data_IF_787349604160
#
_entry.id   IF_787349604160
#
_cell.length_a   1.000
_cell.length_b   1.000
_cell.length_c   1.000
_cell.angle_alpha   90.00
_cell.angle_beta   90.00
_cell.angle_gamma   90.00
#
_symmetry.space_group_name_H-M   'P 1'
#
loop_
_entity.id
_entity.type
_entity.pdbx_description
1 polymer ?
#
# COMPACT_ATOMS: atom_id res chain seq x y z
N UNK A 1 -6.34 -14.57 -4.59
CA UNK A 1 -5.27 -15.11 -4.94
C UNK A 1 -4.24 -14.76 -3.80
N UNK A 2 -4.25 -15.62 -3.07
CA UNK A 2 -3.25 -15.54 -1.69
C UNK A 2 -1.39 -16.31 -2.02
N UNK A 3 -0.68 -15.23 -1.57
CA UNK A 3 1.02 -16.06 -2.06
C UNK A 3 1.63 -15.04 -2.77
N UNK A 4 1.16 -13.93 -3.58
CA UNK A 4 2.37 -13.04 -4.44
C UNK A 4 3.59 -12.31 -3.23
N UNK A 5 4.65 -12.32 -3.85
CA UNK A 5 5.37 -10.91 -3.19
C UNK A 5 5.65 -10.22 -4.00
N UNK A 6 5.43 -8.89 -3.78
CA UNK A 6 5.77 -7.35 -4.38
C UNK A 6 6.87 -7.01 -4.02
N UNK A 7 7.48 -6.03 -4.85
CA UNK A 7 8.54 -5.13 -4.36
C UNK A 7 8.44 -3.66 -4.57
N UNK A 8 8.60 -2.87 -4.00
CA UNK A 8 8.44 -1.60 -4.38
C UNK A 8 9.36 -0.36 -3.20
N UNK A 9 9.32 0.83 -4.24
CA UNK A 9 9.56 1.86 -3.30
C UNK A 9 8.89 2.89 -2.60
N UNK A 10 8.00 2.92 -3.00
CA UNK A 10 6.62 3.35 -2.23
C UNK A 10 6.32 2.80 -0.96
N UNK A 11 6.72 3.85 0.20
CA UNK A 11 6.58 3.04 1.72
C UNK A 11 4.70 3.25 2.14
N UNK A 12 4.12 3.21 1.26
CA UNK A 12 2.62 3.48 1.99
C UNK A 12 2.15 2.63 0.97
N UNK A 13 3.08 1.67 0.21
CA UNK A 13 1.85 0.80 -1.03
C UNK A 13 0.32 1.42 -1.24
N UNK A 14 0.97 2.67 -1.92
CA UNK A 14 -0.30 3.41 -2.17
C UNK A 14 -1.08 3.00 -3.58
N UNK A 15 -0.18 2.21 -4.04
CA UNK A 15 -0.83 1.69 -5.68
C UNK A 15 -0.94 -0.07 -5.38
N UNK A 16 -0.48 -0.65 -4.17
CA UNK A 16 -0.59 -1.86 -3.33
C UNK A 16 -2.12 -2.28 -3.09
N UNK A 17 -2.61 -3.32 -4.41
CA UNK A 17 -3.85 -4.10 -3.74
C UNK A 17 -4.10 -4.27 -2.33
N UNK A 18 -5.05 -3.92 -1.57
CA UNK A 18 -5.70 -4.08 -0.51
C UNK A 18 -5.50 -5.36 0.53
N UNK A 19 -4.90 -6.26 -0.35
CA UNK A 19 -4.93 -7.79 -0.04
C UNK A 19 -2.96 -7.69 0.59
N UNK A 20 -2.59 -6.85 0.47
CA UNK A 20 -1.25 -7.16 0.83
C UNK A 20 -0.80 -6.60 2.12
N UNK A 21 0.34 -6.70 2.67
CA UNK A 21 0.77 -6.24 3.75
C UNK A 21 2.45 -6.27 3.50
N UNK A 22 3.21 -5.29 4.12
CA UNK A 22 4.43 -4.61 3.88
C UNK A 22 4.81 -5.78 4.99
N UNK A 23 5.88 -6.45 4.60
CA UNK A 23 7.31 -7.18 5.57
C UNK A 23 7.96 -6.64 5.88
N UNK A 24 8.42 -5.43 5.35
CA UNK A 24 9.69 -4.48 6.00
C UNK A 24 10.43 -3.92 4.75
N UNK A 25 12.02 -3.63 5.02
CA UNK A 25 12.73 -3.64 4.04
C UNK A 25 13.63 -4.21 3.46
N UNK A 26 13.49 -4.75 2.24
CA UNK A 26 14.64 -5.97 1.65
C UNK A 26 16.16 -5.39 1.57
N UNK A 27 16.14 -4.25 1.20
CA UNK A 27 17.16 -3.02 1.77
C UNK A 27 17.51 -2.16 0.54
N UNK A 28 18.19 -1.56 -0.10
CA UNK A 28 17.87 -0.09 -0.76
C UNK A 28 18.98 -0.27 -2.07
N UNK A 29 18.04 0.62 -2.90
CA UNK A 29 18.56 0.49 -4.25
C UNK A 29 17.97 2.04 -4.81
N UNK A 30 18.38 1.71 -5.99
CA UNK A 30 18.42 3.36 -6.61
C UNK A 30 16.88 3.70 -7.73
N UNK A 31 16.12 4.65 -7.67
CA UNK A 31 15.36 5.10 -8.42
C UNK A 31 15.86 5.84 -9.77
N UNK A 32 17.15 5.82 -9.76
CA UNK A 32 17.24 6.36 -11.13
C UNK A 32 18.79 5.91 -11.53
N UNK A 33 19.23 5.52 -12.80
CA UNK A 33 20.34 5.18 -12.96
C UNK A 33 21.55 6.01 -12.48
N UNK A 34 22.38 4.80 -11.89
CA UNK A 34 23.46 5.55 -11.43
C UNK A 34 24.89 4.67 -11.83
N UNK A 35 26.14 4.96 -11.93
CA UNK A 35 27.25 4.66 -12.22
C UNK A 35 27.04 2.83 -11.57
N UNK A 36 27.35 1.95 -12.65
CA UNK A 36 27.76 0.34 -12.27
C UNK A 36 26.27 -0.09 -11.56
N UNK A 37 25.53 0.45 -12.08
CA UNK A 37 24.28 -0.09 -11.46
C UNK A 37 23.25 -0.84 -12.75
N UNK A 38 22.33 -1.37 -12.67
CA UNK A 38 21.62 -2.12 -13.76
C UNK A 38 19.90 -2.11 -14.05
N UNK A 39 19.31 -1.50 -14.93
CA UNK A 39 18.18 -1.50 -14.47
C UNK A 39 16.96 -2.97 -14.01
N UNK A 40 16.35 -2.88 -13.23
CA UNK A 40 15.31 -4.11 -12.64
C UNK A 40 13.96 -3.87 -13.30
N UNK A 41 13.61 -4.95 -14.51
CA UNK A 41 12.58 -4.85 -15.00
C UNK A 41 11.07 -5.36 -14.22
N UNK A 42 9.85 -4.91 -14.33
CA UNK A 42 9.05 -5.36 -13.31
C UNK A 42 8.00 -5.72 -14.58
N UNK A 43 7.48 -7.50 -14.05
CA UNK A 43 6.73 -8.10 -15.19
C UNK A 43 5.75 -8.81 -14.50
N UNK A 44 4.40 -8.60 -14.88
CA UNK A 44 3.33 -8.72 -14.13
C UNK A 44 2.43 -10.05 -15.08
N UNK A 45 2.03 -10.99 -14.59
CA UNK A 45 1.29 -12.18 -14.65
C UNK A 45 0.00 -11.47 -14.31
N UNK A 46 -1.07 -11.65 -15.07
CA UNK A 46 -2.15 -11.04 -15.04
C UNK A 46 -3.78 -12.84 -14.03
N UNK A 47 -2.86 -13.63 -15.08
CA UNK A 47 -3.26 -14.81 -14.78
C UNK A 47 -3.52 -15.80 -13.36
N UNK A 48 -2.44 -15.67 -12.87
CA UNK A 48 -1.58 -16.04 -11.62
C UNK A 48 -1.16 -14.43 -10.42
N UNK A 49 -1.51 -13.24 -10.66
CA UNK A 49 -1.32 -12.02 -10.35
C UNK A 49 0.60 -12.05 -9.63
N UNK A 50 1.10 -12.70 -10.24
CA UNK A 50 2.49 -12.83 -9.67
C UNK A 50 3.52 -11.24 -10.30
N UNK A 51 4.13 -11.12 -9.59
CA UNK A 51 4.93 -10.00 -10.23
C UNK A 51 6.81 -10.79 -10.18
N UNK A 52 7.43 -10.63 -11.04
CA UNK A 52 8.46 -11.26 -11.60
C UNK A 52 9.39 -10.25 -11.48
N UNK A 53 10.71 -10.00 -11.03
CA UNK A 53 11.87 -8.94 -11.59
C UNK A 53 13.14 -9.60 -12.10
N UNK A 54 13.41 -9.11 -13.05
CA UNK A 54 14.90 -9.36 -13.60
C UNK A 54 15.90 -8.56 -13.97
N UNK A 55 16.92 -8.21 -14.40
CA UNK A 55 17.90 -7.60 -15.20
C UNK A 55 17.31 -8.17 -16.39
N UNK A 56 17.24 -8.69 -17.12
CA UNK A 56 17.33 -8.85 -18.67
C UNK A 56 15.48 -8.41 -19.00
N UNK A 57 15.95 -7.45 -20.37
CA UNK A 57 14.97 -6.38 -20.88
C UNK A 57 13.65 -7.96 -21.50
N UNK A 58 14.62 -8.44 -21.46
CA UNK A 58 13.64 -9.61 -22.81
C UNK A 58 12.53 -10.43 -21.51
N UNK A 59 12.99 -10.83 -20.30
CA UNK A 59 12.13 -10.92 -18.87
C UNK A 59 12.66 -12.42 -18.96
N UNK A 60 13.69 -12.97 -19.08
CA UNK A 60 14.26 -13.96 -18.96
C UNK A 60 13.49 -15.56 -18.60
N UNK A 61 13.11 -16.30 -17.69
CA UNK A 61 12.17 -17.00 -17.50
C UNK A 61 10.88 -16.73 -17.81
N UNK A 62 10.33 -15.57 -17.57
CA UNK A 62 8.74 -15.40 -17.68
C UNK A 62 8.24 -15.69 -18.98
N UNK A 63 7.55 -16.56 -18.89
CA UNK A 63 6.13 -17.54 -19.92
C UNK A 63 6.07 -16.33 -20.36
N UNK A 64 5.31 -16.50 -21.56
CA UNK A 64 4.62 -15.54 -22.26
C UNK A 64 2.94 -15.11 -22.00
N UNK A 65 2.85 -15.34 -20.37
CA UNK A 65 1.71 -14.79 -19.82
C UNK A 65 2.36 -13.83 -19.39
N UNK A 66 3.57 -12.99 -18.71
CA UNK A 66 3.84 -12.20 -18.21
C UNK A 66 3.54 -10.39 -19.49
N UNK A 67 3.25 -9.53 -18.34
CA UNK A 67 3.19 -8.71 -19.26
C UNK A 67 4.11 -7.54 -18.78
N UNK A 68 5.71 -7.27 -19.74
CA UNK A 68 6.08 -5.86 -19.19
C UNK A 68 5.53 -4.49 -18.75
N UNK A 69 6.17 -4.44 -17.09
CA UNK A 69 5.34 -3.09 -17.10
C UNK A 69 6.28 -1.21 -16.91
N UNK A 70 7.95 -2.53 -16.56
CA UNK A 70 8.69 -1.05 -16.44
C UNK A 70 9.63 -1.31 -15.43
N UNK A 71 10.96 -0.10 -15.51
CA UNK A 71 11.57 -0.68 -14.45
C UNK A 71 11.11 -0.43 -12.97
N UNK A 72 11.68 -1.22 -12.50
CA UNK A 72 11.14 -1.07 -10.96
C UNK A 72 11.80 -0.31 -9.88
N UNK A 73 13.18 -0.68 -10.12
CA UNK A 73 14.38 0.26 -9.59
C UNK A 73 15.79 0.01 -10.41
N UNK A 74 16.98 0.61 -9.81
CA UNK A 74 18.49 0.44 -10.49
C UNK A 74 19.05 -0.06 -8.73
N UNK A 75 20.08 -1.39 -9.38
CA UNK A 75 21.14 -1.88 -8.30
C UNK A 75 22.19 -2.81 -8.89
N UNK A 76 23.53 -2.72 -8.28
CA UNK A 76 24.60 -3.65 -8.83
C UNK A 76 24.25 -4.77 -9.44
N UNK A 77 25.53 -4.79 -10.67
CA UNK A 77 24.87 -5.95 -11.62
C UNK A 77 26.00 -7.14 -10.70
N UNK A 78 27.46 -6.47 -10.29
CA UNK A 78 28.31 -7.31 -9.95
C UNK A 78 28.17 -6.99 -7.85
N UNK A 79 29.13 -7.80 -7.64
CA UNK A 79 29.27 -7.21 -5.79
C UNK A 79 30.39 -6.04 -5.87
N UNK A 80 29.54 -5.00 -5.21
CA UNK A 80 30.30 -3.24 -4.72
C UNK A 80 30.56 -3.65 -3.60
N UNK A 81 31.25 -2.77 -3.38
CA UNK A 81 31.42 -2.52 -1.80
C UNK A 81 30.45 -2.25 -0.85
N UNK A 82 30.38 -2.99 0.17
CA UNK A 82 29.27 -2.78 1.44
C UNK A 82 27.99 -3.31 0.43
N UNK A 83 27.45 -3.44 -0.69
CA UNK A 83 26.72 -4.41 -1.12
C UNK A 83 26.06 -6.20 -0.56
N UNK A 84 25.23 -6.20 -0.99
CA UNK A 84 24.26 -7.14 -0.28
C UNK A 84 23.74 -7.75 -1.46
N UNK A 85 23.88 -9.49 -1.71
CA UNK A 85 23.51 -9.98 -2.61
C UNK A 85 21.95 -10.14 -2.84
N UNK A 86 20.84 -9.68 -3.84
CA UNK A 86 19.01 -9.78 -3.48
C UNK A 86 19.50 -11.30 -4.40
N UNK A 87 18.58 -12.39 -3.92
CA UNK A 87 18.21 -14.01 -4.40
C UNK A 87 17.32 -13.76 -4.83
N UNK A 88 16.54 -14.76 -5.78
CA UNK A 88 15.48 -15.00 -6.48
C UNK A 88 15.00 -16.14 -5.87
N UNK A 89 13.87 -16.57 -5.56
CA UNK A 89 13.81 -18.09 -5.29
C UNK A 89 12.12 -18.07 -6.29
N UNK A 90 12.17 -19.07 -6.32
CA UNK A 90 10.46 -19.80 -6.91
C UNK A 90 9.51 -21.08 -6.27
N UNK A 91 8.35 -20.95 -6.02
CA UNK A 91 7.86 -21.78 -6.30
C UNK A 91 6.80 -22.69 -7.22
N UNK A 92 7.27 -23.25 -7.84
CA UNK A 92 6.46 -23.91 -9.13
C UNK A 92 5.18 -24.30 -8.61
N UNK A 93 4.35 -23.97 -7.09
CA UNK A 93 3.49 -25.21 -7.06
C UNK A 93 2.35 -24.28 -7.28
N UNK A 94 2.72 -22.46 -7.20
CA UNK A 94 1.60 -21.39 -7.33
C UNK A 94 2.07 -19.85 -8.35
N UNK A 95 3.47 -20.33 -8.33
CA UNK A 95 4.45 -19.71 -9.64
C UNK A 95 4.52 -17.83 -8.91
N UNK A 96 4.52 -18.40 -7.64
CA UNK A 96 5.53 -17.00 -6.98
C UNK A 96 7.20 -16.84 -6.95
N UNK A 97 7.27 -15.73 -7.53
CA UNK A 97 8.54 -15.16 -6.95
C UNK A 97 9.23 -14.23 -5.60
N UNK A 98 9.67 -14.99 -5.08
CA UNK A 98 10.38 -14.28 -3.60
C UNK A 98 11.83 -13.46 -3.72
N UNK A 99 11.92 -12.73 -3.14
CA UNK A 99 13.35 -11.61 -3.25
C UNK A 99 14.13 -11.61 -1.83
N UNK A 100 15.15 -12.00 -1.69
CA UNK A 100 15.47 -11.71 -0.07
C UNK A 100 17.07 -11.34 -0.03
N UNK A 101 17.80 -11.25 0.60
CA UNK A 101 19.21 -10.48 0.96
C UNK A 101 19.61 -11.69 1.80
N UNK A 102 18.65 -12.75 2.45
CA UNK A 102 19.47 -14.29 3.20
C UNK A 102 19.35 -15.08 1.98
N UNK A 103 20.91 -15.63 1.88
CA UNK A 103 21.50 -16.87 1.67
C UNK A 103 20.18 -17.85 1.35
N UNK A 104 20.11 -18.15 2.91
CA UNK A 104 19.18 -19.17 3.33
C UNK A 104 17.54 -19.49 2.58
N UNK A 105 17.18 -18.26 2.36
CA UNK A 105 16.06 -18.17 1.92
C UNK A 105 14.78 -17.75 2.45
N UNK A 106 15.14 -17.71 4.31
CA UNK A 106 14.33 -17.08 5.38
C UNK A 106 13.53 -18.67 5.55
N UNK A 107 12.05 -18.41 5.36
CA UNK A 107 10.97 -19.10 5.28
C UNK A 107 10.54 -20.36 3.55
N UNK A 108 11.12 -19.32 2.79
CA UNK A 108 10.92 -20.18 1.40
C UNK A 108 11.22 -21.44 1.27
N UNK A 109 12.07 -22.02 1.70
CA UNK A 109 12.46 -23.56 1.80
C UNK A 109 11.09 -24.55 2.42
N UNK A 110 10.90 -24.27 3.04
CA UNK A 110 9.56 -24.59 4.26
C UNK A 110 8.15 -24.70 3.52
N UNK A 111 8.17 -23.34 2.73
CA UNK A 111 7.30 -22.51 1.94
C UNK A 111 7.12 -23.07 0.38
N UNK A 112 7.88 -24.48 -0.12
CA UNK A 112 8.44 -25.57 -1.28
C UNK A 112 8.88 -24.43 -2.32
N UNK A 113 9.65 -22.94 -2.25
CA UNK A 113 10.25 -22.70 -3.07
C UNK A 113 11.52 -22.99 -3.19
N UNK A 114 12.09 -22.52 -4.87
CA UNK A 114 13.44 -23.35 -5.13
C UNK A 114 14.49 -21.83 -5.48
N UNK A 115 15.87 -22.02 -5.08
CA UNK A 115 16.67 -20.85 -5.65
C UNK A 115 16.49 -21.11 -6.35
N UNK A 116 16.70 -19.86 -7.37
CA UNK A 116 16.90 -19.30 -8.85
C UNK A 116 18.74 -18.70 -8.77
N UNK A 117 19.16 -18.27 -7.59
CA UNK A 117 20.36 -17.57 -7.80
C UNK A 117 20.58 -15.80 -7.43
N UNK A 118 21.48 -15.22 -7.98
CA UNK A 118 21.06 -13.57 -7.57
C UNK A 118 21.27 -13.42 -8.47
N UNK A 119 19.90 -12.12 -7.98
CA UNK A 119 19.61 -11.03 -9.08
C UNK A 119 20.58 -10.01 -9.80
N UNK A 120 20.96 -9.56 -8.40
CA UNK A 120 22.02 -8.74 -8.25
C UNK A 120 22.39 -7.90 -6.94
N UNK A 121 22.85 -6.97 -6.69
CA UNK A 121 23.54 -6.24 -5.67
C UNK A 121 22.83 -5.14 -4.80
N UNK A 122 22.18 -4.96 -3.57
CA UNK A 122 21.89 -3.71 -3.04
C UNK A 122 22.84 -3.52 -2.12
N UNK A 123 22.66 -2.44 -1.39
CA UNK A 123 22.81 -1.56 0.02
C UNK A 123 22.20 -2.19 1.27
N UNK A 124 23.20 -2.88 2.27
CA UNK A 124 22.34 -3.55 3.47
C UNK A 124 21.54 -2.46 4.66
N UNK A 125 21.82 -0.93 4.05
CA UNK A 125 21.44 0.16 4.74
C UNK A 125 21.74 1.02 3.75
N UNK A 126 20.88 1.88 4.32
CA UNK A 126 20.39 3.33 3.75
C UNK A 126 21.82 4.04 3.33
N UNK A 127 22.46 4.78 1.95
CA UNK A 127 23.20 5.13 1.86
C UNK A 127 23.02 6.42 0.78
N UNK A 128 23.66 7.74 0.64
CA UNK A 128 23.32 8.43 -0.14
C UNK A 128 22.55 8.35 -1.55
N UNK A 129 21.48 9.09 -1.66
CA UNK A 129 20.62 8.89 -3.32
C UNK A 129 20.14 7.92 -3.14
N UNK A 130 20.21 6.63 -2.35
CA UNK A 130 19.32 5.28 -2.13
C UNK A 130 18.10 5.08 -1.33
N UNK A 131 17.03 4.73 -1.82
CA UNK A 131 15.90 4.22 -1.46
C UNK A 131 15.63 2.87 -1.19
N UNK A 132 14.80 2.82 -0.05
CA UNK A 132 14.44 1.41 0.47
C UNK A 132 13.50 1.09 -0.28
N UNK A 133 13.61 -0.64 -0.88
CA UNK A 133 12.94 -1.55 -1.13
C UNK A 133 11.98 -2.75 -0.20
N UNK A 134 10.78 -1.80 -0.79
CA UNK A 134 9.97 -2.50 0.48
C UNK A 134 9.44 -3.80 -0.19
N UNK A 135 9.08 -4.73 0.69
CA UNK A 135 8.68 -6.23 0.31
C UNK A 135 7.03 -5.94 1.08
N UNK A 136 6.15 -6.73 0.08
CA UNK A 136 4.47 -6.81 0.41
C UNK A 136 4.77 -8.33 -0.13
N UNK A 137 3.35 -8.72 0.86
CA UNK A 137 3.10 -10.05 0.52
C UNK A 137 1.28 -10.24 0.47
N UNK A 138 0.74 -10.64 -0.40
CA UNK A 138 -0.57 -10.75 -0.81
C UNK A 138 -0.67 -12.23 0.65
N UNK A 139 -1.49 -11.38 1.84
CA UNK A 139 -1.94 -12.31 3.10
C UNK A 139 -3.36 -11.85 2.77
N UNK A 140 -4.49 -11.73 1.62
CA UNK A 140 -5.36 -11.31 1.63
C UNK A 140 -6.00 -10.79 2.77
N UNK A 141 -5.34 -9.37 3.32
CA UNK A 141 -5.66 -8.44 4.30
C UNK A 141 -6.90 -7.44 3.65
N UNK A 142 -7.70 -6.95 4.41
CA UNK A 142 -8.78 -6.25 3.97
C UNK A 142 -9.76 -7.26 2.79
N UNK A 143 -9.65 -8.36 2.42
CA UNK A 143 -10.34 -9.30 1.25
C UNK A 143 -11.83 -9.25 1.46
N UNK A 144 -12.33 -9.11 2.81
CA UNK A 144 -13.52 -9.10 3.60
C UNK A 144 -14.07 -8.04 3.45
N UNK A 145 -13.67 -6.75 3.00
CA UNK A 145 -14.16 -5.29 3.23
C UNK A 145 -14.76 -5.17 1.83
N UNK A 146 -16.37 -4.86 2.23
CA UNK A 146 -17.48 -4.33 1.05
C UNK A 146 -17.30 -2.67 0.81
N UNK A 147 -17.88 -2.31 -0.08
CA UNK A 147 -18.34 -1.25 0.05
C UNK A 147 -19.69 -0.83 -0.31
N UNK A 148 -20.31 0.04 0.02
CA UNK A 148 -21.85 0.75 -0.90
C UNK A 148 -21.80 0.93 -2.21
N UNK A 149 -22.63 0.82 -3.33
CA UNK A 149 -22.66 1.46 -4.66
C UNK A 149 -22.59 3.09 -4.53
N UNK A 150 -22.68 3.50 -3.67
CA UNK A 150 -22.29 5.03 -3.36
C UNK A 150 -20.67 5.46 -3.43
N UNK A 151 -20.38 5.06 -2.82
CA UNK A 151 -18.59 4.96 -2.70
C UNK A 151 -18.28 4.36 -4.00
N UNK A 152 -17.63 5.58 -4.43
CA UNK A 152 -16.89 5.97 -5.87
C UNK A 152 -15.58 5.13 -5.62
N UNK A 153 -15.25 4.60 -6.92
CA UNK A 153 -13.54 3.62 -7.36
C UNK A 153 -12.76 4.40 -6.56
N UNK A 154 -12.54 5.48 -6.39
CA UNK A 154 -11.52 6.29 -6.17
C UNK A 154 -11.14 7.24 -4.33
N UNK A 155 -12.74 7.29 -4.01
CA UNK A 155 -12.81 7.10 -2.93
C UNK A 155 -12.47 5.42 -1.97
N UNK A 156 -13.16 4.38 -2.45
CA UNK A 156 -12.71 3.35 -1.85
C UNK A 156 -11.09 2.57 -2.16
N UNK A 157 -10.81 3.55 -3.39
CA UNK A 157 -8.90 3.57 -3.08
C UNK A 157 -8.57 3.66 -2.28
N UNK A 158 -8.69 4.80 -2.01
CA UNK A 158 -8.26 6.06 -0.93
C UNK A 158 -8.40 5.40 0.93
N UNK A 159 -9.56 4.44 0.74
CA UNK A 159 -9.75 4.01 2.04
C UNK A 159 -9.32 3.00 2.07
N UNK A 160 -9.22 2.09 1.55
CA UNK A 160 -7.80 0.61 1.50
C UNK A 160 -6.76 1.10 1.92
N UNK A 161 -5.99 1.94 1.13
CA UNK A 161 -4.79 2.33 1.13
C UNK A 161 -4.53 3.10 3.04
N UNK A 162 -5.20 4.22 3.37
CA UNK A 162 -5.21 4.28 4.37
C UNK A 162 -5.66 3.05 5.76
N UNK A 163 -6.57 1.99 5.23
CA UNK A 163 -6.43 1.54 6.23
C UNK A 163 -5.45 0.18 6.04
N UNK A 164 -4.63 -0.24 4.93
CA UNK A 164 -3.61 -0.80 4.86
C UNK A 164 -1.98 0.02 6.03
N UNK A 165 -2.23 1.45 5.71
CA UNK A 165 -1.83 1.96 6.75
C UNK A 165 -2.07 2.02 7.89
N UNK A 166 -2.99 2.34 8.72
CA UNK A 166 -3.23 2.08 9.78
C UNK A 166 -3.04 0.45 10.47
N UNK A 167 -3.47 -0.86 9.41
CA UNK A 167 -2.87 -1.69 10.06
C UNK A 167 -1.61 -1.51 10.16
N UNK A 168 -0.27 -1.10 9.85
CA UNK A 168 0.48 -1.40 9.52
C UNK A 168 1.12 -0.28 10.98
N UNK A 169 0.90 0.94 10.90
CA UNK A 169 1.33 1.70 12.12
C UNK A 169 0.53 1.32 13.51
N UNK A 170 -0.80 0.56 13.81
CA UNK A 170 -0.94 -0.20 14.92
C UNK A 170 -0.16 -1.11 15.24
N UNK A 171 0.90 -2.34 14.59
CA UNK A 171 1.50 -3.14 14.78
C UNK A 171 2.67 -2.26 15.23
N UNK A 172 2.95 -1.50 14.88
CA UNK A 172 4.73 -0.82 15.57
C UNK A 172 4.73 0.47 16.35
N UNK A 173 2.90 0.75 17.16
CA UNK A 173 2.89 1.24 18.21
C UNK A 173 3.17 1.52 19.31
N UNK A 174 4.31 2.13 19.98
CA UNK A 174 4.34 1.99 21.16
C UNK A 174 3.19 2.57 22.14
N UNK A 175 2.49 3.10 22.10
CA UNK A 175 0.57 3.79 22.60
C UNK A 175 0.19 2.53 22.66
N UNK A 176 0.26 1.75 21.77
CA UNK A 176 -0.66 0.14 22.12
C UNK A 176 -0.01 -0.93 23.12
N UNK A 177 -0.85 -1.48 23.94
CA UNK A 177 -0.21 -3.00 24.70
C UNK A 177 -0.36 -3.63 23.74
N UNK A 178 0.61 -4.76 23.45
CA UNK A 178 0.48 -5.94 22.97
C UNK A 178 -1.51 -6.70 22.74
N UNK A 179 -1.78 -6.68 23.32
CA UNK A 179 -3.34 -7.27 23.49
C UNK A 179 -4.32 -6.08 22.66
N UNK A 180 -3.81 -4.77 22.35
CA UNK A 180 -4.35 -3.68 22.25
C UNK A 180 -4.24 -3.98 20.49
N UNK A 181 -2.86 -4.15 20.22
CA UNK A 181 -2.82 -4.24 18.34
C UNK A 181 -2.84 -5.65 17.98
N UNK A 182 -2.91 -6.41 18.82
CA UNK A 182 -3.52 -8.50 18.26
C UNK A 182 -4.91 -7.91 17.86
N UNK A 183 -5.64 -7.61 18.99
CA UNK A 183 -7.27 -7.17 18.91
C UNK A 183 -7.42 -6.45 17.43
N UNK A 184 -6.77 -4.89 17.53
CA UNK A 184 -7.09 -4.42 16.46
C UNK A 184 -6.86 -5.07 15.48
N UNK A 185 -5.32 -5.53 15.44
CA UNK A 185 -4.91 -6.07 13.53
C UNK A 185 -5.94 -7.40 13.34
N UNK A 186 -6.35 -7.97 14.23
CA UNK A 186 -7.34 -8.86 14.05
C UNK A 186 -8.88 -8.63 13.33
N UNK A 187 -9.42 -7.56 13.83
CA UNK A 187 -10.29 -6.99 13.25
C UNK A 187 -10.22 -6.62 11.47
N UNK A 188 -9.34 -5.96 11.02
CA UNK A 188 -8.99 -6.01 9.96
C UNK A 188 -8.85 -7.40 8.88
N UNK A 189 -9.11 -8.24 9.49
CA UNK A 189 -9.07 -9.81 8.39
C UNK A 189 -10.57 -10.11 8.74
N UNK A 190 -11.60 -9.66 9.33
CA UNK A 190 -13.16 -9.78 9.40
C UNK A 190 -13.69 -9.00 8.15
N UNK A 191 -15.32 -9.45 8.13
CA UNK A 191 -15.68 -8.86 7.21
C UNK A 191 -16.11 -7.61 7.62
N UNK A 192 -16.37 -6.30 6.66
CA UNK A 192 -16.41 -5.09 7.35
C UNK A 192 -17.14 -4.10 5.80
N UNK A 193 -17.84 -3.30 6.33
CA UNK A 193 -19.21 -2.87 5.05
C UNK A 193 -18.83 -1.31 5.33
N UNK A 194 -18.54 -0.89 4.46
CA UNK A 194 -18.39 0.28 4.19
C UNK A 194 -19.46 1.38 3.68
N UNK A 195 -20.00 2.77 4.52
CA UNK A 195 -21.03 3.24 3.16
C UNK A 195 -20.65 4.54 3.84
N UNK A 196 -21.63 5.07 2.86
CA UNK A 196 -21.22 6.73 2.44
C UNK A 196 -22.22 7.37 3.73
N UNK A 197 -22.28 8.55 4.53
CA UNK A 197 -22.56 8.90 5.45
C UNK A 197 -23.04 10.72 4.77
N UNK A 198 -23.81 11.12 5.05
CA UNK A 198 -24.17 12.36 4.64
C UNK A 198 -24.27 13.09 6.15
N UNK A 199 -24.21 12.76 7.10
CA UNK A 199 -24.26 13.74 8.77
C UNK A 199 -22.99 14.52 8.48
N UNK A 200 -23.56 15.55 8.88
CA UNK A 200 -22.32 16.56 8.83
C UNK A 200 -21.48 16.66 10.50
N UNK A 201 -21.90 16.18 11.27
CA UNK A 201 -21.48 15.73 12.59
C UNK A 201 -20.02 14.78 12.62
N UNK A 202 -20.46 13.51 11.57
CA UNK A 202 -19.06 12.91 11.78
C UNK A 202 -18.03 12.91 10.55
N UNK A 203 -16.74 12.51 11.05
CA UNK A 203 -15.86 12.12 9.89
C UNK A 203 -16.24 10.63 9.31
N UNK A 204 -16.20 9.73 10.20
CA UNK A 204 -16.56 8.40 10.07
C UNK A 204 -17.23 8.22 11.22
N UNK A 205 -17.63 6.95 11.19
CA UNK A 205 -18.20 6.17 12.55
C UNK A 205 -18.43 4.22 12.53
N UNK A 206 -17.90 3.76 13.49
CA UNK A 206 -18.29 2.68 13.67
C UNK A 206 -19.17 2.36 14.23
N UNK A 207 -20.28 1.93 13.97
CA UNK A 207 -22.13 1.59 13.93
C UNK A 207 -22.85 0.12 13.51
N UNK A 208 -23.01 -0.55 14.48
CA UNK A 208 -24.19 -1.02 14.22
C UNK A 208 -23.24 -2.39 12.63
N UNK A 209 -21.99 -2.65 13.21
CA UNK A 209 -21.03 -3.51 12.30
C UNK A 209 -20.87 -3.13 10.88
N UNK A 210 -20.48 -1.93 10.58
CA UNK A 210 -20.22 -1.03 9.45
C UNK A 210 -19.63 0.19 9.77
N UNK A 211 -18.77 0.57 9.08
CA UNK A 211 -17.62 1.91 9.05
C UNK A 211 -18.69 3.19 7.94
N UNK A 212 -19.17 4.00 8.68
CA UNK A 212 -19.96 5.08 8.00
C UNK A 212 -18.79 6.00 7.96
N UNK A 213 -18.99 6.86 6.48
CA UNK A 213 -17.43 7.37 6.10
C UNK A 213 -17.98 8.62 5.57
N UNK A 214 -18.54 10.01 6.33
CA UNK A 214 -18.17 11.44 5.38
C UNK A 214 -17.45 11.59 4.67
N UNK A 215 -17.08 11.67 3.64
CA UNK A 215 -16.37 12.28 2.39
C UNK A 215 -16.28 13.41 2.05
N UNK A 216 -17.59 14.42 2.54
CA UNK A 216 -16.92 15.54 2.33
C UNK A 216 -16.69 16.55 3.63
N UNK A 217 -16.93 15.64 4.75
CA UNK A 217 -16.27 16.19 6.17
C UNK A 217 -14.62 15.10 5.88
N UNK A 218 -14.23 14.02 6.13
CA UNK A 218 -12.99 13.46 6.27
C UNK A 218 -12.13 13.85 5.41
N UNK A 219 -12.44 13.92 3.86
CA UNK A 219 -11.20 13.59 2.48
C UNK A 219 -10.67 15.16 2.49
N UNK A 220 -11.04 15.87 3.10
CA UNK A 220 -10.48 17.59 2.51
C UNK A 220 -9.19 17.53 4.22
N UNK A 221 -9.18 16.70 5.02
CA UNK A 221 -7.97 16.36 6.19
C UNK A 221 -6.79 16.27 5.59
N UNK A 222 -6.51 15.57 4.51
CA UNK A 222 -5.30 14.52 3.89
C UNK A 222 -5.16 13.32 4.86
N UNK A 223 -4.25 12.40 4.11
CA UNK A 223 -4.03 11.62 4.75
C UNK A 223 -3.61 10.61 5.93
N UNK A 224 -3.09 11.59 6.91
CA UNK A 224 -2.88 11.03 8.32
C UNK A 224 -4.56 11.24 9.26
N UNK A 225 -5.37 12.15 8.75
CA UNK A 225 -6.17 12.12 9.74
C UNK A 225 -7.71 11.17 9.26
N UNK A 226 -7.09 10.91 7.79
CA UNK A 226 -8.04 9.46 6.84
C UNK A 226 -7.78 8.39 7.76
N UNK A 227 -6.66 8.13 8.05
CA UNK A 227 -5.75 7.07 8.79
C UNK A 227 -6.63 7.09 10.12
N UNK A 228 -6.20 8.29 10.86
CA UNK A 228 -6.21 8.17 12.34
C UNK A 228 -7.57 8.00 12.53
N UNK A 229 -8.80 8.60 11.96
CA UNK A 229 -10.30 8.31 12.10
C UNK A 229 -10.75 6.57 11.90
N UNK A 230 -10.28 6.26 10.77
CA UNK A 230 -9.89 4.81 10.30
C UNK A 230 -9.82 4.30 11.25
N UNK A 231 -8.26 3.99 11.58
CA UNK A 231 -8.00 3.71 13.08
C UNK A 231 -8.62 3.56 14.18
N UNK A 232 -9.23 4.80 14.82
CA UNK A 232 -9.84 5.08 15.85
C UNK A 232 -11.54 4.03 15.70
N UNK A 233 -12.22 4.10 14.84
CA UNK A 233 -13.27 3.14 14.00
C UNK A 233 -13.50 1.78 14.41
N UNK A 234 -11.72 1.21 13.85
CA UNK A 234 -11.08 -0.14 13.95
C UNK A 234 -11.15 -0.48 15.15
N UNK A 235 -10.60 0.64 16.37
CA UNK A 235 -10.70 -0.18 17.42
C UNK A 235 -12.08 0.34 18.12
N UNK A 236 -13.24 0.56 18.06
CA UNK A 236 -14.54 0.49 18.51
C UNK A 236 -14.61 -1.24 17.67
N UNK A 237 -14.43 -1.37 16.48
CA UNK A 237 -14.76 -2.75 16.16
C UNK A 237 -14.32 -3.86 16.99
N UNK A 238 -12.67 -3.43 17.66
CA UNK A 238 -11.70 -4.28 18.04
C UNK A 238 -12.47 -4.57 19.46
N UNK A 239 -13.74 -3.78 20.04
CA UNK A 239 -13.97 -3.80 21.25
C UNK A 239 -14.06 -3.06 22.23
N UNK A 240 -13.03 -1.91 21.27
CA UNK A 240 -12.73 -0.65 22.58
C UNK A 240 -13.91 0.80 22.63
N UNK A 241 -13.93 1.57 23.65
CA UNK A 241 -14.79 2.46 23.76
C UNK A 241 -14.01 4.10 24.58
N UNK A 242 -14.71 4.75 24.39
CA UNK A 242 -14.08 6.04 24.96
C UNK A 242 -15.53 6.80 25.89
N UNK A 243 -15.54 7.76 27.10
CA UNK A 243 -16.66 8.24 27.23
C UNK A 243 -16.85 9.77 26.13
N UNK A 244 -17.99 10.52 26.09
CA UNK A 244 -18.54 11.61 25.29
C UNK A 244 -17.11 12.45 25.62
N UNK A 245 -16.65 13.47 24.85
CA UNK A 245 -15.50 14.34 25.25
C UNK A 245 -16.68 15.65 25.93
N UNK A 246 -15.52 16.15 26.77
CA UNK A 246 -15.97 17.34 27.19
C UNK A 246 -14.95 18.84 26.69
N UNK A 247 -15.62 19.37 25.99
CA UNK A 247 -15.41 20.21 25.08
C UNK A 247 -15.13 21.43 26.04
N UNK A 248 -14.07 22.28 25.65
CA UNK A 248 -14.08 23.62 25.96
C UNK A 248 -15.03 24.73 25.91
N UNK A 249 -15.87 25.67 26.91
CA UNK A 249 -14.51 26.25 28.28
C UNK A 249 -15.19 25.33 29.50
N UNK A 250 -15.83 23.91 29.28
CA UNK A 250 -16.46 23.45 30.41
C UNK A 250 -15.12 22.87 31.30
N UNK A 251 -15.41 23.06 32.43
CA UNK A 251 -14.50 22.72 33.72
C UNK A 251 -13.92 21.50 33.37
N UNK A 252 -12.73 21.33 33.63
CA UNK A 252 -12.16 19.57 33.14
C UNK A 252 -12.41 19.54 32.30
N UNK A 253 -12.23 20.15 30.92
CA UNK A 253 -12.68 19.90 29.42
C UNK A 253 -11.17 18.36 29.11
N UNK A 254 -11.39 18.06 28.07
CA UNK A 254 -10.80 16.94 27.61
C UNK A 254 -9.83 17.84 26.78
N UNK A 255 -8.19 17.57 26.94
CA UNK A 255 -7.35 18.09 26.37
C UNK A 255 -6.71 16.68 25.63
N UNK A 256 -5.97 17.52 24.04
CA UNK A 256 -5.05 16.29 23.49
C UNK A 256 -3.68 15.94 24.35
N UNK A 257 -3.38 14.92 24.92
CA UNK A 257 -2.44 14.14 25.27
C UNK A 257 -2.37 14.65 26.93
N UNK A 258 -3.57 14.86 27.28
CA UNK A 258 -3.24 14.30 28.49
C UNK A 258 -3.16 13.21 29.30
N UNK A 259 -3.66 12.00 28.30
CA UNK A 259 -3.60 10.74 29.20
C UNK A 259 -4.88 10.43 29.67
N UNK A 260 -5.95 11.35 29.90
CA UNK A 260 -6.81 11.62 30.74
C UNK A 260 -7.94 10.65 30.32
N UNK A 261 -9.29 10.97 30.68
CA UNK A 261 -10.04 9.73 30.62
C UNK A 261 -11.32 9.77 29.21
N UNK A 262 -10.50 10.90 28.52
CA UNK A 262 -10.83 10.60 26.93
C UNK A 262 -9.76 10.34 26.18
N UNK A 263 -8.77 11.20 26.39
CA UNK A 263 -7.26 10.90 25.63
C UNK A 263 -6.37 9.74 25.53
N UNK A 264 -6.60 9.36 26.93
CA UNK A 264 -5.94 7.90 26.95
C UNK A 264 -6.45 6.95 26.76
N UNK A 265 -7.83 6.40 26.30
CA UNK A 265 -8.36 5.25 25.94
C UNK A 265 -7.95 4.75 24.50
N UNK A 266 -8.30 3.59 24.61
CA UNK A 266 -7.22 3.00 23.26
C UNK A 266 -7.33 3.52 21.67
N UNK A 267 -9.08 3.62 21.69
CA UNK A 267 -9.45 4.37 20.39
C UNK A 267 -8.18 6.02 20.67
N UNK A 268 -8.15 6.67 21.11
CA UNK A 268 -7.48 8.22 20.90
C UNK A 268 -5.96 7.81 21.28
N UNK A 269 -5.53 6.77 21.71
CA UNK A 269 -4.09 6.36 21.92
C UNK A 269 -3.79 5.86 20.99
N UNK A 270 -4.66 5.35 19.76
CA UNK A 270 -4.08 5.10 18.45
C UNK A 270 -4.18 5.67 17.54
N UNK A 271 -4.38 6.48 17.45
CA UNK A 271 -4.61 7.76 16.44
C UNK A 271 -3.01 8.81 16.32
N UNK A 272 -2.62 8.50 17.52
CA UNK A 272 -0.88 8.92 17.76
C UNK A 272 -0.18 7.97 17.13
N UNK A 273 -0.63 6.56 16.73
CA UNK A 273 0.04 6.13 15.78
C UNK A 273 0.66 6.05 14.42
N UNK A 274 -0.54 6.92 14.09
CA UNK A 274 -0.26 7.82 12.58
C UNK A 274 0.60 8.51 12.31
N UNK A 275 0.63 9.85 12.75
CA UNK A 275 1.34 11.31 12.65
C UNK A 275 1.80 11.54 13.68
N UNK A 276 2.05 10.52 15.32
CA UNK A 276 2.82 10.76 16.45
C UNK A 276 1.58 11.92 17.26
N UNK A 277 0.18 12.26 16.79
CA UNK A 277 -0.60 13.25 17.13
C UNK A 277 -1.54 12.84 17.66
N UNK A 278 -2.75 13.41 17.92
CA UNK A 278 -3.97 13.34 18.04
C UNK A 278 -4.90 13.82 17.38
N UNK A 279 -6.14 13.65 16.39
CA UNK A 279 -6.55 13.77 15.98
C UNK A 279 -7.51 15.36 16.61
N UNK A 280 -7.23 16.52 16.55
CA UNK A 280 -8.21 17.45 16.95
C UNK A 280 -8.47 18.21 15.41
N UNK A 281 -9.90 18.59 15.66
CA UNK A 281 -10.47 19.03 14.23
C UNK A 281 -9.98 20.63 13.56
N UNK A 282 -8.61 20.60 13.59
CA UNK A 282 -7.65 21.62 13.49
C UNK A 282 -6.30 21.82 12.91
N UNK A 283 -5.97 20.57 12.29
CA UNK A 283 -4.60 20.15 11.90
C UNK A 283 -4.62 20.13 10.51
N UNK A 284 -4.62 21.27 9.47
CA UNK A 284 -4.21 20.97 7.73
C UNK A 284 -2.72 20.60 8.03
N UNK A 285 -2.55 19.64 7.57
CA UNK A 285 -1.18 19.45 6.49
C UNK A 285 -1.41 18.29 5.20
N UNK A 286 -1.11 18.59 3.89
CA UNK A 286 -0.81 17.76 2.55
C UNK A 286 -2.04 16.72 2.43
N UNK A 287 -2.64 17.12 1.54
CA UNK A 287 -3.08 16.09 0.58
C UNK A 287 -2.36 15.58 -0.36
N UNK A 288 -1.92 13.98 -0.26
CA UNK A 288 -1.31 13.37 -1.60
C UNK A 288 -2.56 13.37 -2.56
N UNK A 289 -3.01 13.82 -4.02
CA UNK A 289 -3.77 13.45 -4.17
C UNK A 289 -4.84 12.51 -4.80
N UNK A 290 -5.82 12.16 -4.58
CA UNK A 290 -6.67 10.91 -4.69
C UNK A 290 -6.28 10.74 -6.38
N UNK A 291 -5.84 9.52 -6.54
CA UNK A 291 -5.36 8.09 -7.40
C UNK A 291 -6.64 7.33 -7.61
N UNK A 292 -6.78 7.63 -9.19
CA UNK A 292 -7.76 6.95 -9.62
C UNK A 292 -7.50 5.70 -9.71
N UNK A 293 -8.37 4.75 -9.30
CA UNK A 293 -8.25 3.24 -9.65
C UNK A 293 -8.21 2.13 -10.78
N UNK A 294 -7.71 3.12 -11.15
CA UNK A 294 -7.22 2.78 -13.16
C UNK A 294 -6.27 2.19 -13.03
N UNK A 295 -5.49 1.72 -11.95
CA UNK A 295 -3.71 0.73 -11.91
C UNK A 295 -4.05 0.17 -11.58
N UNK A 296 -4.53 -1.10 -11.91
CA UNK A 296 -4.17 -2.40 -11.87
C UNK A 296 -2.66 -2.89 -11.19
N UNK A 297 -2.00 -1.65 -11.48
CA UNK A 297 -0.18 -2.29 -11.49
C UNK A 297 -0.24 -1.55 -9.57
N UNK A 298 0.65 -2.90 -8.54
CA UNK A 298 1.04 -2.59 -7.37
C UNK A 298 1.83 -1.26 -6.79
N UNK A 299 2.51 -0.88 -7.72
CA UNK A 299 3.09 0.36 -7.74
C UNK A 299 4.16 1.39 -8.98
N UNK A 300 3.90 2.34 -9.11
CA UNK A 300 4.68 3.05 -10.56
C UNK A 300 6.29 1.88 -10.82
N UNK A 301 6.37 2.55 -11.91
CA UNK A 301 7.34 1.83 -12.42
C UNK A 301 7.99 3.37 -13.92
N UNK A 302 9.32 3.01 -13.81
CA UNK A 302 9.67 4.40 -15.26
C UNK A 302 9.46 3.34 -16.31
N UNK A 303 8.93 4.43 -17.28
CA UNK A 303 8.70 3.42 -18.64
C UNK A 303 10.25 3.28 -19.06
N UNK A 304 10.49 2.74 -19.85
CA UNK A 304 12.43 2.81 -20.28
C UNK A 304 12.07 4.08 -21.74
N UNK A 305 13.29 5.09 -21.97
CA UNK A 305 13.12 5.78 -22.82
C UNK A 305 13.15 5.49 -24.13
N UNK A 306 11.83 5.50 -25.19
CA UNK A 306 12.27 4.66 -26.06
C UNK A 306 10.55 4.33 -26.89
N UNK A 307 9.47 3.54 -25.60
CA UNK A 307 8.60 2.70 -25.94
C UNK A 307 7.42 4.19 -25.31
N UNK A 308 7.21 5.32 -26.33
CA UNK A 308 6.30 5.77 -26.60
C UNK A 308 5.65 5.25 -27.64
N UNK A 309 4.83 3.86 -27.55
CA UNK A 309 3.74 3.40 -28.35
C UNK A 309 2.57 4.21 -27.73
N UNK A 310 2.53 5.32 -29.32
CA UNK A 310 0.69 5.68 -29.80
C UNK A 310 0.02 5.51 -29.31
N UNK A 311 -0.94 5.34 -28.22
CA UNK A 311 -2.07 5.18 -27.82
C UNK A 311 -3.02 5.51 -29.32
N UNK A 312 -3.33 4.73 -30.13
CA UNK A 312 -3.91 4.93 -31.28
C UNK A 312 -5.28 5.36 -31.29
N UNK A 313 -5.55 6.84 -31.20
CA UNK A 313 -7.04 7.12 -31.65
C UNK A 313 -7.36 6.48 -33.06
N UNK A 314 -8.42 6.06 -33.05
CA UNK A 314 -8.98 5.10 -34.07
C UNK A 314 -9.61 6.18 -35.13
N UNK A 315 -9.08 6.47 -36.27
CA UNK A 315 -9.35 6.96 -37.16
C UNK A 315 -10.85 6.53 -37.39
N UNK A 316 -12.28 7.42 -37.18
CA UNK A 316 -13.52 6.78 -37.47
C UNK A 316 -13.27 6.89 -38.82
N UNK A 317 -14.17 5.68 -39.78
CA UNK A 317 -14.29 5.66 -41.45
C UNK A 317 -15.66 6.28 -41.92
N UNK A 318 -14.60 7.78 -41.84
CA UNK A 318 -16.33 8.81 -42.02
C UNK A 318 -16.35 8.72 -44.20
N UNK A 319 -17.06 7.48 -44.81
CA UNK A 319 -16.92 7.72 -45.83
C UNK A 319 -18.95 8.04 -45.77
N UNK A 320 -18.63 9.41 -46.90
CA UNK A 320 -19.81 9.51 -47.40
C UNK A 320 -19.44 10.46 -48.58
N UNK A 321 -19.68 10.26 -49.60
CA UNK A 321 -19.77 10.83 -51.17
C UNK A 321 -20.30 12.20 -51.35
N UNK A 322 -19.61 12.99 -52.08
CA UNK A 322 -19.97 13.79 -52.87
C UNK A 322 -19.40 14.27 -54.91
N UNK A 323 -19.85 13.21 -55.68
CA UNK A 323 -19.52 13.23 -56.63
C UNK A 323 -19.66 14.74 -57.55
N UNK A 324 -18.80 15.15 -58.16
CA UNK A 324 -19.11 16.26 -59.24
C UNK A 324 -19.76 15.87 -59.66
N UNK A 325 -21.15 16.56 -60.05
CA UNK A 325 -21.31 16.79 -61.71
C UNK A 325 -20.78 17.71 -62.32
N UNK A 326 -20.60 17.52 -63.85
CA UNK A 326 -20.98 18.65 -65.30
C UNK A 326 -21.89 17.38 -65.59
#
# INVERSE_FOLDING_TARGET
MSGDHFYCLDFRGELAPGNYEREGITGYVYNSQQPGTIPIFRWYNKRNGDHFYTADPNGELAPQSYNYEGVGWYMFKDRAVNSVPLYRWYNPTNGDHFYTTDAAGELAPQGGYHSEGITGYLHPTATPNSVPLYRWYNSGLLRNFTFDSAITADQRSTLLERHTWAYYRAGLCGNLSTEEKDRVRNVYRRPMNHKASNDPKINAMFFQGQIWVNFGNLFPWGDDEIAQTLLHEMMHRAGYSHPERIDPPKPNADVPYDGGKYYGTPPLRAELCIAGKQSDTATIHFMLAPRMDTNPRACPVTQKAGDQREDGVGEDAGGQGGAASN
#
